data_IF_152509205419
#
_entry.id   IF_152509205419
#
_cell.length_a   1.000
_cell.length_b   1.000
_cell.length_c   1.000
_cell.angle_alpha   90.00
_cell.angle_beta   90.00
_cell.angle_gamma   90.00
#
_symmetry.space_group_name_H-M   'P 1'
#
loop_
_entity.id
_entity.type
_entity.pdbx_description
1 polymer ?
#
# COMPACT_ATOMS: atom_id res chain seq x y z
N UNK A 1 -4.50 10.19 -31.02
CA UNK A 1 -5.02 10.04 -30.16
C UNK A 1 -5.43 10.45 -28.97
N UNK A 2 -4.37 11.22 -28.40
CA UNK A 2 -4.96 12.34 -27.41
C UNK A 2 -5.69 13.73 -27.69
N UNK A 3 -4.95 14.73 -28.99
CA UNK A 3 -6.11 15.07 -29.79
C UNK A 3 -7.54 14.98 -29.87
N UNK A 4 -8.48 14.01 -29.88
CA UNK A 4 -9.17 13.38 -30.19
C UNK A 4 -10.10 13.38 -28.63
N UNK A 5 -9.37 13.01 -27.82
CA UNK A 5 -10.11 12.80 -26.61
C UNK A 5 -10.39 14.42 -26.08
N UNK A 6 -9.31 15.33 -25.94
CA UNK A 6 -9.39 16.77 -26.22
C UNK A 6 -10.44 17.08 -26.44
N UNK A 7 -10.74 17.23 -27.13
CA UNK A 7 -11.80 17.57 -28.37
C UNK A 7 -13.27 17.21 -27.81
N UNK A 8 -13.28 16.10 -27.37
CA UNK A 8 -14.39 15.17 -26.81
C UNK A 8 -14.95 15.53 -25.28
N UNK A 9 -13.85 15.65 -24.71
CA UNK A 9 -14.03 16.33 -23.45
C UNK A 9 -14.07 17.74 -23.28
N UNK A 10 -14.21 18.38 -24.20
CA UNK A 10 -14.43 20.14 -24.46
C UNK A 10 -12.93 20.85 -23.58
N UNK A 11 -12.50 20.12 -23.77
CA UNK A 11 -11.04 20.78 -23.27
C UNK A 11 -10.33 21.66 -24.44
N UNK A 12 -9.34 22.72 -24.39
CA UNK A 12 -8.49 23.67 -24.97
C UNK A 12 -7.92 23.25 -25.93
N UNK A 13 -7.28 23.62 -26.89
CA UNK A 13 -7.41 23.51 -28.17
C UNK A 13 -5.43 22.63 -27.90
N UNK A 14 -5.27 21.86 -28.25
CA UNK A 14 -3.76 21.31 -28.61
C UNK A 14 -2.70 22.10 -28.50
N UNK A 15 -2.94 23.13 -29.18
CA UNK A 15 -1.63 24.54 -29.47
C UNK A 15 -2.01 25.30 -28.49
N UNK A 16 -2.80 25.29 -27.52
CA UNK A 16 -2.33 25.76 -25.86
C UNK A 16 -2.00 25.34 -24.80
N UNK A 17 -1.75 23.85 -24.77
CA UNK A 17 -1.17 22.95 -24.33
C UNK A 17 0.02 24.06 -23.86
N UNK A 18 0.35 23.54 -22.97
CA UNK A 18 2.01 24.09 -22.08
C UNK A 18 2.34 22.39 -21.58
N UNK A 19 3.51 22.13 -22.74
CA UNK A 19 4.12 21.00 -22.46
C UNK A 19 5.26 20.99 -21.17
N UNK A 20 5.61 20.58 -19.87
CA UNK A 20 6.61 20.23 -19.19
C UNK A 20 7.08 18.81 -19.20
N UNK A 21 8.29 19.38 -19.48
CA UNK A 21 9.35 17.83 -19.16
C UNK A 21 9.87 17.83 -17.99
N UNK A 22 9.79 16.89 -17.21
CA UNK A 22 10.35 16.99 -15.79
C UNK A 22 11.82 16.63 -16.10
N UNK A 23 12.57 17.18 -15.18
CA UNK A 23 14.04 16.39 -15.28
C UNK A 23 13.86 15.15 -14.31
N UNK A 24 15.38 14.53 -15.38
CA UNK A 24 14.90 13.17 -14.40
C UNK A 24 15.57 13.27 -12.94
N UNK A 25 16.04 14.30 -12.49
CA UNK A 25 16.44 14.15 -10.72
C UNK A 25 15.02 14.85 -10.25
N UNK A 26 13.94 15.53 -11.19
CA UNK A 26 12.61 16.07 -9.97
C UNK A 26 11.68 14.46 -10.11
N UNK A 27 11.85 13.15 -11.11
CA UNK A 27 11.20 12.09 -11.15
C UNK A 27 11.85 10.76 -10.75
N UNK A 28 11.01 9.95 -10.33
CA UNK A 28 11.83 8.70 -10.18
C UNK A 28 11.79 8.01 -11.04
N UNK A 29 13.20 7.38 -11.22
CA UNK A 29 14.01 6.90 -12.51
C UNK A 29 13.26 5.09 -12.41
N UNK A 30 12.88 4.55 -12.91
CA UNK A 30 12.85 3.05 -13.14
C UNK A 30 14.11 2.78 -13.35
N UNK A 31 14.79 1.15 -12.71
CA UNK A 31 16.02 0.74 -12.51
C UNK A 31 15.97 -0.66 -13.00
N UNK A 32 14.35 -0.71 -13.56
CA UNK A 32 14.15 -2.00 -14.15
C UNK A 32 13.31 -2.04 -15.61
N UNK A 33 13.57 -2.97 -16.97
CA UNK A 33 13.04 -3.22 -17.90
C UNK A 33 11.42 -3.26 -17.74
N UNK A 34 10.89 -3.76 -16.32
CA UNK A 34 9.54 -4.33 -16.75
C UNK A 34 8.88 -3.53 -15.08
N UNK A 35 9.19 -2.49 -14.78
CA UNK A 35 8.42 -1.73 -13.88
C UNK A 35 7.76 -0.44 -14.70
N UNK A 36 8.08 -0.50 -16.00
CA UNK A 36 6.92 1.17 -16.48
C UNK A 36 5.56 0.54 -15.98
N UNK A 37 5.03 -0.05 -15.80
CA UNK A 37 3.10 -0.67 -15.46
C UNK A 37 3.10 0.19 -14.56
N UNK A 38 4.33 -0.40 -13.43
CA UNK A 38 3.83 0.34 -11.83
C UNK A 38 3.96 2.08 -12.34
N UNK A 39 5.01 2.23 -12.66
CA UNK A 39 5.15 4.11 -12.47
C UNK A 39 3.89 4.37 -13.12
N UNK A 40 3.58 3.80 -14.65
CA UNK A 40 2.35 4.46 -15.24
C UNK A 40 1.56 4.28 -14.20
N UNK A 41 0.86 3.21 -13.42
CA UNK A 41 -0.08 3.81 -12.28
C UNK A 41 0.25 4.32 -11.29
N UNK A 42 1.41 4.61 -10.50
CA UNK A 42 1.97 5.75 -9.80
C UNK A 42 1.70 7.02 -10.39
N UNK A 43 1.83 7.53 -11.27
CA UNK A 43 2.02 9.39 -11.99
C UNK A 43 0.75 9.56 -12.17
N UNK A 44 -0.03 8.25 -13.02
CA UNK A 44 -1.56 7.98 -13.22
C UNK A 44 -2.42 8.93 -11.87
N UNK A 45 -2.35 7.49 -10.77
CA UNK A 45 -2.68 8.01 -9.45
C UNK A 45 -2.73 9.49 -9.09
N UNK A 46 -1.16 9.84 -8.73
CA UNK A 46 -0.71 11.11 -8.62
C UNK A 46 -1.19 12.09 -9.03
N UNK A 47 -1.35 12.19 -10.55
CA UNK A 47 -2.30 13.25 -10.89
C UNK A 47 -3.50 13.23 -10.75
N UNK A 48 -4.51 12.24 -10.75
CA UNK A 48 -5.63 12.43 -10.25
C UNK A 48 -6.19 12.43 -8.62
N UNK A 49 -5.32 12.48 -7.67
CA UNK A 49 -5.44 12.91 -6.79
C UNK A 49 -4.57 14.60 -6.21
N UNK A 50 -3.98 15.02 -7.06
CA UNK A 50 -3.23 16.29 -7.48
C UNK A 50 -1.82 15.78 -6.09
N UNK A 51 -1.77 14.76 -5.87
CA UNK A 51 -0.53 14.10 -5.05
C UNK A 51 0.46 14.39 -5.68
N UNK A 52 1.62 15.23 -4.81
CA UNK A 52 2.98 15.26 -5.26
C UNK A 52 3.94 13.97 -6.04
N UNK A 53 4.63 13.92 -7.21
CA UNK A 53 5.01 12.65 -7.89
C UNK A 53 5.96 12.46 -6.99
N UNK A 54 6.29 11.25 -6.28
CA UNK A 54 7.01 10.85 -5.31
C UNK A 54 8.36 10.57 -5.80
N UNK A 55 9.71 11.55 -5.58
CA UNK A 55 11.23 10.99 -6.07
C UNK A 55 11.71 9.89 -5.67
N UNK A 56 11.17 9.46 -3.91
CA UNK A 56 11.74 8.46 -3.67
C UNK A 56 10.76 7.14 -2.94
N UNK A 57 9.74 6.38 -3.77
CA UNK A 57 8.74 5.47 -3.73
C UNK A 57 9.53 3.87 -3.82
N UNK A 58 9.51 2.74 -2.65
CA UNK A 58 9.36 1.74 -2.80
C UNK A 58 8.59 1.53 -3.94
N UNK A 59 8.72 1.13 -4.56
CA UNK A 59 8.52 0.20 -5.98
C UNK A 59 7.69 -0.92 -5.54
N UNK A 60 8.15 -1.87 -4.53
CA UNK A 60 7.49 -2.91 -3.59
C UNK A 60 6.20 -2.48 -2.91
N UNK A 61 6.17 -1.90 -2.40
CA UNK A 61 5.44 -0.88 -1.62
C UNK A 61 4.45 -0.47 -2.67
N UNK A 62 4.98 0.27 -3.60
CA UNK A 62 3.86 0.78 -4.75
C UNK A 62 2.65 -0.16 -5.44
N UNK A 63 3.67 -1.36 -5.61
CA UNK A 63 2.81 -2.65 -6.69
C UNK A 63 1.94 -3.29 -5.42
N UNK A 64 2.38 -3.34 -4.18
CA UNK A 64 1.05 -3.82 -3.20
C UNK A 64 0.04 -2.97 -3.10
N UNK A 65 0.18 -1.43 -2.85
CA UNK A 65 -1.21 -0.96 -2.90
C UNK A 65 -1.71 -0.75 -4.26
N UNK A 66 -1.36 -1.21 -5.74
CA UNK A 66 -2.00 -1.27 -6.81
C UNK A 66 -2.69 -2.78 -6.72
N UNK A 67 -2.19 -3.41 -6.03
CA UNK A 67 -2.99 -4.85 -5.78
C UNK A 67 -3.79 -4.48 -4.92
N UNK A 68 -3.69 -3.91 -3.60
CA UNK A 68 -4.75 -3.89 -3.06
C UNK A 68 -6.02 -2.88 -3.60
N UNK A 69 -5.64 -1.97 -4.31
CA UNK A 69 -6.43 -1.05 -4.76
C UNK A 69 -7.19 -1.38 -6.34
N UNK A 70 -6.87 -2.63 -6.51
CA UNK A 70 -7.69 -3.51 -7.64
C UNK A 70 -8.39 -4.52 -7.00
N UNK A 71 -7.90 -4.88 -6.27
CA UNK A 71 -8.64 -6.26 -5.43
C UNK A 71 -10.03 -6.12 -4.71
N UNK A 72 -9.66 -4.93 -4.42
CA UNK A 72 -10.99 -3.84 -3.59
C UNK A 72 -11.99 -3.37 -4.64
N UNK A 73 -11.68 -2.85 -6.09
CA UNK A 73 -12.74 -2.20 -6.70
C UNK A 73 -12.17 -0.53 -6.43
N UNK A 74 -11.28 0.17 -5.82
CA UNK A 74 -11.43 1.13 -4.56
C UNK A 74 -9.83 2.04 -4.71
N UNK A 75 -9.54 2.54 -5.51
CA UNK A 75 -8.58 3.64 -5.38
C UNK A 75 -8.86 4.01 -3.86
N UNK A 76 -7.57 4.33 -3.25
CA UNK A 76 -7.30 4.52 -1.88
C UNK A 76 -6.24 5.70 -1.61
N UNK A 77 -6.20 6.62 -1.40
CA UNK A 77 -5.13 7.37 -1.66
C UNK A 77 -3.86 7.02 -1.53
N UNK A 78 -2.94 7.35 -2.18
CA UNK A 78 -1.72 6.80 -2.11
C UNK A 78 -1.29 6.52 -0.12
N UNK A 79 -0.51 5.88 0.34
CA UNK A 79 -0.09 6.27 1.67
C UNK A 79 1.47 6.63 1.41
N UNK A 80 0.94 8.04 1.27
CA UNK A 80 2.50 9.25 1.38
C UNK A 80 3.18 9.14 2.97
N UNK A 81 2.62 8.22 3.41
CA UNK A 81 2.85 8.39 4.94
C UNK A 81 2.07 7.28 5.55
N UNK A 82 1.11 6.15 5.57
CA UNK A 82 0.02 6.25 5.81
C UNK A 82 -0.07 5.07 6.99
N UNK A 83 1.01 4.89 7.82
CA UNK A 83 1.44 3.75 9.06
C UNK A 83 0.86 4.76 10.41
N UNK A 84 -0.67 4.87 10.64
CA UNK A 84 -0.85 5.40 11.93
C UNK A 84 -0.63 4.75 13.36
N UNK A 85 -0.22 5.33 14.22
CA UNK A 85 0.15 5.24 15.54
C UNK A 85 -1.47 5.15 16.31
N UNK A 86 -1.20 3.16 16.71
CA UNK A 86 -2.83 3.20 17.65
C UNK A 86 -3.25 2.26 16.37
N UNK A 87 -3.21 2.18 15.52
CA UNK A 87 -4.11 1.48 14.14
C UNK A 87 -3.72 -0.07 14.05
N UNK A 88 -4.16 -0.85 13.65
CA UNK A 88 -4.07 -2.60 13.34
C UNK A 88 -3.71 -2.16 11.82
N UNK A 89 -2.67 -3.32 11.70
CA UNK A 89 -2.24 -3.78 9.89
C UNK A 89 -2.15 -5.13 9.84
N UNK A 90 -1.67 -5.79 8.92
CA UNK A 90 -1.09 -6.87 8.85
C UNK A 90 -0.26 -6.75 8.27
N UNK A 91 0.85 -7.39 8.92
CA UNK A 91 2.49 -7.41 8.19
C UNK A 91 2.69 -8.72 7.84
N UNK A 92 4.06 -8.62 7.25
CA UNK A 92 4.23 -9.89 6.05
C UNK A 92 6.14 -10.11 6.64
N UNK A 93 5.56 -11.30 6.97
CA UNK A 93 7.17 -12.50 7.64
C UNK A 93 6.86 -13.42 6.89
N UNK A 94 8.44 -13.49 6.31
CA UNK A 94 8.91 -14.40 5.42
C UNK A 94 7.78 -16.02 4.66
N UNK A 95 7.43 -16.43 5.73
CA UNK A 95 6.11 -17.46 5.53
C UNK A 95 5.13 -17.09 5.98
N UNK A 96 4.36 -16.21 6.51
CA UNK A 96 3.05 -16.00 7.19
C UNK A 96 3.27 -14.31 7.17
N UNK A 97 1.46 -14.30 7.82
CA UNK A 97 1.55 -12.85 8.39
C UNK A 97 0.82 -12.73 9.88
N UNK A 98 0.82 -11.61 10.62
CA UNK A 98 0.53 -11.25 11.65
C UNK A 98 -0.23 -10.22 11.51
N UNK A 99 -1.29 -9.87 12.61
CA UNK A 99 -2.15 -8.37 12.67
C UNK A 99 -1.54 -7.87 14.12
N UNK A 100 -1.05 -6.86 14.18
CA UNK A 100 -0.92 -5.99 15.23
C UNK A 100 -1.26 -4.52 15.14
N UNK A 101 -0.54 -4.36 16.04
CA UNK A 101 -1.14 -2.36 16.60
C UNK A 101 0.21 -1.95 16.35
N UNK A 102 0.27 -0.63 15.30
CA UNK A 102 1.17 0.86 15.29
C UNK A 102 1.58 1.04 16.61
N UNK A 103 2.59 0.87 17.51
CA UNK A 103 3.14 1.64 18.64
C UNK A 103 3.62 3.28 18.15
N UNK A 104 4.75 2.99 17.21
CA UNK A 104 5.50 4.00 16.91
C UNK A 104 5.71 4.39 15.82
N UNK A 105 5.92 4.83 14.68
CA UNK A 105 6.38 5.48 13.37
C UNK A 105 8.23 6.30 13.45
N UNK A 106 9.06 5.62 12.97
CA UNK A 106 10.09 6.35 12.79
C UNK A 106 10.77 5.92 11.52
N UNK A 107 11.28 7.09 10.73
CA UNK A 107 11.52 6.72 9.34
C UNK A 107 10.81 5.97 8.42
N UNK A 108 12.10 4.76 7.97
CA UNK A 108 11.34 3.71 7.20
C UNK A 108 11.00 2.28 8.37
N UNK A 109 11.00 2.57 9.87
CA UNK A 109 11.04 1.46 10.60
C UNK A 109 9.39 1.66 11.36
N UNK A 110 8.52 0.76 11.61
CA UNK A 110 7.43 0.62 12.26
C UNK A 110 7.80 0.08 13.50
N UNK A 111 7.29 0.32 15.18
CA UNK A 111 7.35 -0.48 15.77
C UNK A 111 5.93 -1.03 16.25
N UNK A 112 5.40 -2.51 16.27
CA UNK A 112 3.98 -3.19 16.03
C UNK A 112 4.37 -4.09 17.24
N UNK A 113 2.82 -4.00 18.37
CA UNK A 113 2.68 -4.74 18.95
C UNK A 113 1.89 -6.13 18.34
N UNK A 114 2.11 -7.33 18.31
CA UNK A 114 1.62 -8.14 17.53
C UNK A 114 0.38 -8.90 18.89
N UNK A 115 -0.88 -9.42 18.06
CA UNK A 115 -1.91 -10.31 17.81
C UNK A 115 -1.50 -11.59 18.33
N UNK A 116 -1.64 -12.74 19.05
CA UNK A 116 -1.41 -13.93 18.80
C UNK A 116 -2.95 -14.56 18.23
N UNK A 117 -2.87 -15.51 17.30
CA UNK A 117 -4.00 -16.33 17.57
C UNK A 117 -4.56 -17.11 18.43
N UNK A 118 -5.76 -17.16 18.67
CA UNK A 118 -6.65 -18.34 19.73
C UNK A 118 -7.44 -19.13 19.05
N UNK A 119 -7.48 -18.86 17.55
CA UNK A 119 -8.12 -20.36 17.09
C UNK A 119 -8.09 -19.41 15.35
N UNK A 120 -8.87 -20.29 14.42
CA UNK A 120 -9.25 -20.05 13.08
C UNK A 120 -9.39 -18.44 13.13
N UNK A 121 -10.23 -17.48 13.69
CA UNK A 121 -10.61 -16.25 13.13
C UNK A 121 -10.50 -15.42 14.45
N UNK A 122 -9.67 -15.98 15.73
CA UNK A 122 -9.96 -15.02 16.98
C UNK A 122 -8.85 -14.78 17.17
N UNK A 123 -8.19 -13.17 17.47
CA UNK A 123 -6.79 -13.13 17.95
C UNK A 123 -6.77 -12.24 19.87
N UNK A 124 -6.16 -12.44 20.25
CA UNK A 124 -5.90 -12.45 21.64
C UNK A 124 -4.50 -11.13 21.63
N UNK A 125 -4.36 -10.73 22.95
CA UNK A 125 -3.10 -10.33 23.24
C UNK A 125 -2.09 -11.18 23.78
N UNK A 126 -1.17 -11.17 23.35
CA UNK A 126 -0.26 -12.44 24.16
C UNK A 126 0.07 -11.69 25.65
N UNK A 127 0.57 -13.10 26.68
CA UNK A 127 0.58 -12.83 28.04
C UNK A 127 1.90 -12.10 28.21
N UNK A 128 2.59 -11.95 27.73
CA UNK A 128 3.96 -11.30 27.28
C UNK A 128 3.69 -10.27 25.99
N UNK A 129 4.10 -9.32 26.33
CA UNK A 129 4.32 -8.55 24.62
C UNK A 129 4.95 -9.10 24.04
N UNK A 130 4.46 -8.98 22.56
CA UNK A 130 5.60 -9.40 21.44
C UNK A 130 5.23 -7.29 20.54
N UNK A 131 6.73 -7.31 20.60
CA UNK A 131 6.71 -6.41 20.06
C UNK A 131 7.88 -6.45 19.30
N UNK A 132 8.09 -5.87 18.05
CA UNK A 132 8.91 -6.09 17.01
C UNK A 132 8.87 -4.31 16.33
N UNK A 133 10.12 -3.83 15.92
CA UNK A 133 10.43 -3.02 15.14
C UNK A 133 10.48 -3.78 13.52
N UNK A 134 9.32 -3.56 12.98
CA UNK A 134 9.62 -3.84 11.32
C UNK A 134 9.45 -2.89 10.15
N UNK A 135 10.24 -2.62 9.11
CA UNK A 135 10.25 -2.36 8.26
C UNK A 135 9.19 -1.74 7.58
N UNK A 136 8.79 -0.56 7.05
CA UNK A 136 7.15 -0.01 7.11
C UNK A 136 6.62 -0.78 5.50
N UNK A 137 7.49 -1.58 4.92
CA UNK A 137 7.44 -2.31 3.63
C UNK A 137 7.00 -4.09 3.81
N UNK A 138 7.09 -4.09 5.01
CA UNK A 138 6.40 -5.11 5.75
C UNK A 138 5.10 -5.00 5.66
N UNK A 139 4.28 -3.84 6.04
CA UNK A 139 3.10 -3.80 6.09
C UNK A 139 2.45 -3.70 5.26
N UNK A 140 1.32 -4.82 5.06
CA UNK A 140 0.82 -5.27 3.37
C UNK A 140 -0.50 -4.94 3.00
N UNK A 141 -1.29 -4.46 4.53
CA UNK A 141 -2.70 -4.17 4.63
C UNK A 141 -2.94 -3.78 5.59
N UNK A 142 -4.15 -2.91 5.33
CA UNK A 142 -4.68 -1.78 6.50
C UNK A 142 -4.72 -0.59 6.13
N UNK A 143 -5.48 0.14 7.50
CA UNK A 143 -5.90 -0.39 8.36
C UNK A 143 -6.75 -1.43 8.63
N UNK A 144 -6.73 -2.57 9.65
CA UNK A 144 -8.29 -3.40 9.96
C UNK A 144 -8.81 -3.39 10.91
N UNK A 145 -9.67 -3.26 11.09
CA UNK A 145 -10.78 -3.21 12.51
C UNK A 145 -11.13 -4.33 13.29
N UNK A 146 -10.42 -4.59 14.40
CA UNK A 146 -10.90 -5.27 15.60
C UNK A 146 -12.69 -5.11 15.69
N UNK A 147 -13.50 -6.13 16.26
CA UNK A 147 -14.27 -6.32 16.44
C UNK A 147 -14.36 -7.50 17.58
N UNK A 148 -15.62 -7.07 18.43
CA UNK A 148 -15.72 -7.26 19.99
C UNK A 148 -14.59 -6.45 21.10
N UNK A 149 -14.48 -7.65 21.91
CA UNK A 149 -13.56 -7.42 23.15
C UNK A 149 -12.66 -9.05 23.38
N UNK A 150 -11.84 -9.08 23.58
CA UNK A 150 -10.46 -10.57 24.02
C UNK A 150 -11.37 -11.66 23.89
N UNK A 151 -11.30 -12.32 23.18
CA UNK A 151 -10.36 -12.19 22.02
C UNK A 151 -11.37 -11.38 20.77
N UNK A 152 -10.45 -10.90 20.22
CA UNK A 152 -10.97 -9.96 18.98
C UNK A 152 -11.23 -10.84 17.53
N UNK A 153 -12.07 -10.27 16.86
CA UNK A 153 -12.46 -10.87 15.19
C UNK A 153 -11.97 -9.79 14.30
N UNK A 154 -11.72 -10.18 13.23
CA UNK A 154 -10.98 -9.19 12.09
C UNK A 154 -11.97 -9.63 11.35
N UNK A 155 -12.92 -8.81 10.53
CA UNK A 155 -13.63 -8.55 9.49
C UNK A 155 -13.31 -9.21 8.14
N UNK A 156 -12.20 -8.28 8.01
CA UNK A 156 -11.28 -8.77 6.52
C UNK A 156 -10.28 -9.91 6.55
N UNK A 157 -10.12 -10.80 7.29
CA UNK A 157 -9.26 -11.72 7.78
C UNK A 157 -9.41 -12.62 6.44
N UNK A 158 -10.42 -12.97 5.97
CA UNK A 158 -10.23 -13.76 4.59
C UNK A 158 -9.62 -13.10 3.55
N UNK A 159 -10.17 -11.46 3.06
CA UNK A 159 -9.33 -10.47 2.22
C UNK A 159 -8.01 -10.79 2.22
N UNK A 160 -7.03 -10.56 3.40
CA UNK A 160 -6.14 -10.64 4.14
C UNK A 160 -5.06 -11.47 3.45
N UNK A 161 -5.93 -12.85 3.90
CA UNK A 161 -5.00 -14.44 3.41
C UNK A 161 -5.33 -14.17 1.81
N UNK A 162 -6.02 -13.82 0.91
CA UNK A 162 -5.65 -13.98 -0.46
C UNK A 162 -4.87 -12.67 -1.11
N UNK A 163 -4.83 -11.43 -0.35
CA UNK A 163 -3.84 -10.62 -0.97
C UNK A 163 -2.58 -11.12 -0.61
N UNK A 164 -1.99 -11.96 0.97
CA UNK A 164 -0.93 -12.13 1.11
C UNK A 164 -0.93 -13.36 -0.13
N UNK A 165 -1.48 -14.09 -0.01
CA UNK A 165 -1.57 -15.58 -0.96
C UNK A 165 -0.74 -15.23 -2.21
N UNK A 166 -1.41 -14.15 -2.91
CA UNK A 166 -0.96 -13.14 -4.05
C UNK A 166 0.19 -12.59 -4.65
N UNK A 167 0.70 -11.70 -3.18
CA UNK A 167 1.86 -11.34 -3.15
C UNK A 167 2.93 -12.64 -3.24
N UNK A 168 2.90 -13.50 -2.43
CA UNK A 168 3.44 -14.66 -2.13
C UNK A 168 3.76 -15.56 -3.73
N UNK A 169 2.80 -15.37 -4.35
CA UNK A 169 2.99 -16.07 -5.35
C UNK A 169 3.81 -15.61 -6.62
N UNK A 170 3.57 -13.97 -6.32
CA UNK A 170 4.27 -12.86 -7.65
C UNK A 170 5.77 -12.74 -7.20
N UNK A 171 6.23 -13.42 -5.61
CA UNK A 171 7.51 -13.71 -5.13
C UNK A 171 8.81 -14.79 -5.26
N UNK A 172 7.88 -16.00 -6.01
CA UNK A 172 8.07 -17.19 -6.93
C UNK A 172 8.22 -17.32 -7.48
N UNK A 173 8.37 -16.25 -9.02
CA UNK A 173 8.63 -15.85 -10.17
C UNK A 173 9.57 -15.34 -10.33
#
# INVERSE_FOLDING_TARGET
>A
MWRALAVACGEPSPHDWCFYVNSPDDMLQQETDYDCGVFLCLFSRALAFADPLVVNADIMNVRRSIIQDLHFQSLSPMPSTGVQVGMYYAVDYVTTFYFGRVISVADSFVEVKFLHSKGSTTYDWPRTDDVDSVHCSCIFYGPVLLKGNCPFTISTQREVEKVHLFIRKQQKL
#
